data_IF_196858248847
#
_entry.id   IF_196858248847
#
_cell.length_a   1.000
_cell.length_b   1.000
_cell.length_c   1.000
_cell.angle_alpha   90.00
_cell.angle_beta   90.00
_cell.angle_gamma   90.00
#
_symmetry.space_group_name_H-M   'P 1'
#
loop_
_entity.id
_entity.type
_entity.pdbx_description
1 polymer ?
#
# COMPACT_ATOMS: atom_id res chain seq x y z
N UNK A 1 7.22 -25.06 -13.42
CA UNK A 1 6.90 -23.88 -12.61
C UNK A 1 8.05 -23.23 -13.71
N UNK A 2 7.54 -22.41 -14.33
CA UNK A 2 7.94 -21.03 -14.94
C UNK A 2 8.40 -19.78 -13.88
N UNK A 3 10.17 -19.64 -13.86
CA UNK A 3 10.49 -18.78 -12.79
C UNK A 3 9.59 -17.00 -13.17
N UNK A 4 9.07 -16.51 -12.36
CA UNK A 4 8.82 -15.43 -12.74
C UNK A 4 10.03 -14.12 -12.78
N UNK A 5 10.23 -13.48 -13.97
CA UNK A 5 11.02 -12.90 -14.43
C UNK A 5 10.17 -11.43 -14.25
N UNK A 6 11.62 -10.27 -14.26
CA UNK A 6 11.06 -8.60 -14.60
C UNK A 6 10.65 -8.44 -15.85
N UNK A 7 11.20 -9.72 -16.86
CA UNK A 7 10.39 -8.92 -18.23
C UNK A 7 9.00 -9.09 -17.94
N UNK A 8 8.45 -10.14 -17.45
CA UNK A 8 7.08 -10.51 -17.54
C UNK A 8 6.04 -9.20 -16.14
N UNK A 9 6.80 -8.56 -15.67
CA UNK A 9 6.02 -7.37 -14.83
C UNK A 9 6.34 -6.28 -15.57
N UNK A 10 7.08 -6.15 -16.78
CA UNK A 10 7.74 -4.73 -17.30
C UNK A 10 6.25 -3.92 -18.19
N UNK A 11 5.47 -4.73 -18.31
CA UNK A 11 4.04 -4.73 -19.04
C UNK A 11 2.91 -4.22 -18.29
N UNK A 12 3.46 -3.81 -16.90
CA UNK A 12 2.13 -3.09 -15.93
C UNK A 12 2.69 -2.14 -15.70
N UNK A 13 1.75 -1.06 -16.47
CA UNK A 13 2.40 0.41 -16.57
C UNK A 13 1.06 1.00 -16.08
N UNK A 14 0.06 0.92 -14.61
CA UNK A 14 -0.62 1.52 -14.44
C UNK A 14 -1.95 0.33 -14.15
N UNK A 15 -3.21 0.78 -14.68
CA UNK A 15 -4.26 -0.75 -13.52
C UNK A 15 -5.53 -0.11 -14.65
N UNK A 16 -5.71 -0.23 -15.02
CA UNK A 16 -7.69 -0.03 -15.31
C UNK A 16 -8.24 -0.84 -14.01
N UNK A 17 -8.05 -1.83 -13.36
CA UNK A 17 -8.65 -3.07 -12.87
C UNK A 17 -8.18 -2.67 -11.60
N UNK A 18 -8.95 -2.59 -10.48
CA UNK A 18 -8.13 -2.87 -8.74
C UNK A 18 -9.11 -3.74 -8.11
N UNK A 19 -7.85 -4.41 -7.59
CA UNK A 19 -8.26 -5.46 -6.67
C UNK A 19 -8.03 -5.47 -5.19
N UNK A 20 -8.97 -5.64 -4.38
CA UNK A 20 -9.76 -5.69 -3.10
C UNK A 20 -8.83 -7.05 -2.48
N UNK A 21 -8.35 -6.34 -1.46
CA UNK A 21 -7.72 -7.24 -0.13
C UNK A 21 -8.87 -8.01 0.47
N UNK A 22 -9.17 -9.12 0.32
CA UNK A 22 -10.27 -9.88 0.84
C UNK A 22 -10.11 -9.49 2.67
N UNK A 23 -9.40 -9.34 3.74
CA UNK A 23 -9.23 -8.99 5.11
C UNK A 23 -9.47 -7.51 5.27
N UNK A 24 -8.51 -7.13 4.64
CA UNK A 24 -8.36 -5.11 4.39
C UNK A 24 -8.53 -4.49 3.43
N UNK A 25 -10.19 -4.13 3.46
CA UNK A 25 -10.94 -3.97 2.36
C UNK A 25 -10.60 -2.47 2.16
N UNK A 26 -9.90 -1.69 3.06
CA UNK A 26 -9.48 -0.37 2.41
C UNK A 26 -8.29 -0.60 1.88
N UNK A 27 -7.58 -1.79 1.76
CA UNK A 27 -6.09 -1.67 0.72
C UNK A 27 -6.62 -2.11 -0.63
N UNK A 28 -6.08 -1.39 -1.73
CA UNK A 28 -6.28 -2.05 -2.62
C UNK A 28 -5.20 -2.24 -3.42
N UNK A 29 -4.93 -3.34 -4.87
CA UNK A 29 -3.99 -3.54 -5.39
C UNK A 29 -4.39 -3.47 -6.55
N UNK A 30 -2.79 -3.56 -8.28
CA UNK A 30 -2.78 -3.68 -9.69
C UNK A 30 -2.85 -4.82 -9.81
N UNK A 31 -3.42 -4.79 -11.02
CA UNK A 31 -3.14 -6.30 -11.82
C UNK A 31 -1.50 -6.58 -11.66
N UNK A 32 -0.97 -5.76 -11.77
CA UNK A 32 0.52 -6.11 -11.51
C UNK A 32 0.73 -7.29 -10.60
N UNK A 33 0.07 -6.24 -9.61
CA UNK A 33 0.67 -7.03 -7.94
C UNK A 33 -0.38 -8.44 -8.37
N UNK A 34 -1.21 -8.83 -8.52
CA UNK A 34 -2.48 -9.86 -8.76
C UNK A 34 -1.37 -10.69 -9.76
N UNK A 35 -1.02 -10.35 -10.53
CA UNK A 35 -0.08 -11.41 -11.40
C UNK A 35 1.12 -11.81 -11.00
N UNK A 36 1.95 -10.78 -10.08
CA UNK A 36 3.33 -11.45 -9.38
C UNK A 36 3.00 -12.37 -8.40
N UNK A 37 1.17 -12.52 -7.17
CA UNK A 37 0.95 -13.54 -6.63
C UNK A 37 0.31 -13.90 -6.90
N UNK A 38 0.00 -14.02 -8.25
CA UNK A 38 -0.48 -16.05 -8.87
C UNK A 38 0.91 -16.61 -9.48
N UNK A 39 1.52 -15.86 -10.25
CA UNK A 39 2.30 -16.66 -11.02
C UNK A 39 3.58 -16.64 -10.01
N UNK A 40 4.03 -15.89 -8.42
CA UNK A 40 5.45 -15.66 -7.76
C UNK A 40 4.86 -16.68 -6.85
N UNK A 41 3.46 -17.08 -6.44
CA UNK A 41 3.12 -17.61 -5.08
C UNK A 41 2.85 -16.86 -3.89
N UNK A 42 3.13 -15.32 -4.26
CA UNK A 42 3.53 -14.44 -3.74
C UNK A 42 2.19 -13.52 -2.80
N UNK A 43 1.54 -14.53 -2.26
CA UNK A 43 0.17 -13.85 -1.71
C UNK A 43 0.52 -13.25 -0.81
N UNK A 44 1.42 -14.09 0.07
CA UNK A 44 2.23 -13.51 1.63
C UNK A 44 2.68 -12.13 1.40
N UNK A 45 3.08 -11.44 0.47
CA UNK A 45 3.60 -10.54 0.41
C UNK A 45 2.16 -9.42 0.71
N UNK A 46 1.37 -9.69 -0.53
CA UNK A 46 0.25 -8.97 -0.27
C UNK A 46 -0.48 -8.88 1.25
N UNK A 47 -0.46 -9.90 2.18
CA UNK A 47 -1.05 -10.11 3.43
C UNK A 47 0.00 -9.39 4.57
N UNK A 48 0.93 -9.43 3.96
CA UNK A 48 1.77 -8.74 4.59
C UNK A 48 2.30 -7.05 4.59
N UNK A 49 1.88 -6.52 3.30
CA UNK A 49 1.60 -5.09 3.41
C UNK A 49 0.68 -4.86 3.88
N UNK A 50 -0.45 -5.69 3.95
CA UNK A 50 -1.50 -5.18 4.47
C UNK A 50 -1.65 -4.90 5.68
N UNK A 51 -1.26 -6.21 6.92
CA UNK A 51 -0.59 -6.02 8.39
C UNK A 51 0.12 -4.92 8.61
N UNK A 52 0.75 -4.22 7.80
CA UNK A 52 2.37 -3.05 7.78
C UNK A 52 0.83 -1.61 8.20
N UNK A 53 0.05 -1.63 6.88
CA UNK A 53 -1.02 -0.69 7.22
C UNK A 53 -1.82 -0.47 8.49
N UNK A 54 -1.73 -1.24 9.36
CA UNK A 54 -2.47 -1.24 10.37
C UNK A 54 -1.94 -0.26 11.67
N UNK A 55 -0.27 -0.35 10.81
CA UNK A 55 0.81 1.00 11.59
C UNK A 55 0.47 2.32 11.25
N UNK A 56 -0.15 2.90 12.34
CA UNK A 56 -0.10 4.52 11.87
C UNK A 56 0.83 5.26 11.59
N UNK A 57 2.22 4.65 11.98
CA UNK A 57 3.54 5.28 11.48
C UNK A 57 3.50 5.24 9.74
N UNK A 58 3.06 3.72 9.40
CA UNK A 58 2.81 3.18 8.02
C UNK A 58 2.08 3.91 7.35
N UNK A 59 0.87 4.15 7.59
CA UNK A 59 0.01 4.66 6.98
C UNK A 59 -0.39 6.22 6.80
N UNK A 60 0.22 7.10 7.50
CA UNK A 60 0.35 8.13 7.10
C UNK A 60 0.94 9.02 6.35
N UNK A 61 0.13 9.51 5.43
CA UNK A 61 0.59 10.33 4.36
C UNK A 61 1.95 10.98 4.74
N UNK A 62 2.94 10.39 3.72
CA UNK A 62 4.47 11.34 3.97
C UNK A 62 4.46 12.19 4.07
N UNK A 63 3.29 13.62 4.21
CA UNK A 63 3.31 14.94 4.73
C UNK A 63 3.15 14.77 5.64
N UNK A 64 2.89 14.00 6.57
CA UNK A 64 2.02 13.95 8.06
C UNK A 64 3.42 13.21 8.90
N UNK A 65 4.00 12.46 8.73
CA UNK A 65 5.05 12.51 9.41
C UNK A 65 6.52 13.43 9.66
N UNK A 66 6.62 14.67 9.24
CA UNK A 66 7.29 15.57 10.01
C UNK A 66 6.29 16.46 10.76
N UNK A 67 6.70 16.45 12.23
CA UNK A 67 5.90 16.99 12.74
C UNK A 67 6.11 18.65 12.86
N UNK A 68 4.42 19.40 12.60
CA UNK A 68 4.31 20.62 13.10
C UNK A 68 3.89 20.87 14.27
N UNK A 69 5.04 21.26 15.57
CA UNK A 69 4.66 21.20 16.46
C UNK A 69 4.12 22.60 16.89
N UNK A 70 2.81 23.03 17.58
CA UNK A 70 2.79 24.54 17.25
C UNK A 70 1.63 24.62 16.65
N UNK A 71 0.16 24.58 16.85
CA UNK A 71 -0.90 25.30 15.96
C UNK A 71 -2.23 25.13 17.46
N UNK A 72 -1.27 25.22 18.79
CA UNK A 72 -2.25 25.54 20.00
C UNK A 72 -2.64 27.28 19.97
N UNK A 73 -3.80 27.37 18.64
CA UNK A 73 -4.61 28.58 18.68
C UNK A 73 -5.39 29.19 20.21
N UNK A 74 -5.63 28.55 21.31
CA UNK A 74 -5.71 28.69 22.31
C UNK A 74 -5.51 29.69 23.63
N UNK A 75 -4.44 30.29 22.96
CA UNK A 75 -3.98 30.85 24.11
C UNK A 75 -4.03 32.73 24.13
N UNK A 76 -5.21 32.80 23.18
CA UNK A 76 -4.92 34.35 22.43
C UNK A 76 -6.42 35.09 22.49
N UNK A 77 -7.65 34.73 23.41
CA UNK A 77 -8.92 35.17 23.70
C UNK A 77 -8.84 34.99 25.13
N UNK A 78 -8.94 36.64 25.47
CA UNK A 78 -8.84 37.16 26.68
C UNK A 78 -10.31 37.30 26.73
#
# INVERSE_FOLDING_TARGET
>A
MSKLTHADLRQFTGSEQVFRHSLMRSMTYTEGVQYLAESGGAYWLIDKVACLQLEPKVKAPIVEAEGRPGSDRRADLR
#
